data_IF_000713150662
#
_entry.id   IF_000713150662
#
_cell.length_a   1.000
_cell.length_b   1.000
_cell.length_c   1.000
_cell.angle_alpha   90.00
_cell.angle_beta   90.00
_cell.angle_gamma   90.00
#
_symmetry.space_group_name_H-M   'P 1'
#
loop_
_entity.id
_entity.type
_entity.pdbx_description
1 polymer ?
#
# COMPACT_ATOMS: atom_id res chain seq x y z
N UNK A 1 1.35 -21.32 24.77
CA UNK A 1 1.15 -21.31 23.20
C UNK A 1 0.76 -21.74 22.39
N UNK A 2 -0.28 -21.51 21.66
CA UNK A 2 -1.32 -22.40 20.69
C UNK A 2 -0.29 -23.34 19.87
N UNK A 3 -0.53 -24.61 20.67
CA UNK A 3 0.88 -26.08 20.17
C UNK A 3 0.40 -26.25 18.55
N UNK A 4 0.06 -25.40 17.59
CA UNK A 4 0.51 -25.55 16.07
C UNK A 4 1.38 -25.80 14.93
N UNK A 5 1.82 -26.14 14.71
CA UNK A 5 2.74 -26.34 13.85
C UNK A 5 3.21 -25.19 13.09
N UNK A 6 4.78 -25.26 12.51
CA UNK A 6 5.28 -23.76 11.85
C UNK A 6 4.51 -23.51 10.53
N UNK A 7 4.18 -24.83 10.30
CA UNK A 7 3.67 -24.48 9.14
C UNK A 7 1.76 -24.36 8.91
N UNK A 8 1.17 -24.62 9.71
CA UNK A 8 0.23 -24.32 9.68
C UNK A 8 0.00 -22.74 10.23
N UNK A 9 1.09 -22.11 11.12
CA UNK A 9 0.80 -20.68 11.09
C UNK A 9 1.13 -19.90 9.73
N UNK A 10 2.03 -20.50 9.27
CA UNK A 10 2.46 -19.84 7.58
C UNK A 10 1.57 -19.76 6.96
N UNK A 11 0.87 -20.89 6.55
CA UNK A 11 -0.53 -20.89 5.83
C UNK A 11 -1.42 -19.97 6.42
N UNK A 12 -1.40 -20.09 7.43
CA UNK A 12 -3.16 -19.36 8.12
C UNK A 12 -2.70 -17.56 7.70
N UNK A 13 -1.44 -16.95 8.43
CA UNK A 13 -0.44 -16.05 8.36
C UNK A 13 -1.00 -15.31 6.57
N UNK A 14 -0.52 -16.45 5.52
CA UNK A 14 -0.55 -16.22 4.12
C UNK A 14 -2.14 -15.98 3.99
N UNK A 15 -2.84 -16.55 3.83
CA UNK A 15 -3.91 -16.53 3.90
C UNK A 15 -4.80 -15.58 4.42
N UNK A 16 -4.89 -15.02 5.27
CA UNK A 16 -5.03 -13.70 5.89
C UNK A 16 -4.46 -12.42 5.54
N UNK A 17 -3.41 -12.55 5.03
CA UNK A 17 -2.82 -11.19 4.28
C UNK A 17 -2.52 -10.93 3.15
N UNK A 18 -2.35 -12.27 2.49
CA UNK A 18 -2.35 -12.62 0.81
C UNK A 18 -3.61 -11.87 0.39
N UNK A 19 -4.57 -11.58 0.63
CA UNK A 19 -6.06 -10.68 -0.04
C UNK A 19 -5.61 -9.64 0.08
N UNK A 20 -5.00 -8.85 1.17
CA UNK A 20 -4.90 -7.64 1.84
C UNK A 20 -4.09 -7.14 1.24
N UNK A 21 -2.43 -7.85 1.00
CA UNK A 21 -1.83 -7.57 0.50
C UNK A 21 -1.56 -7.05 -0.70
N UNK A 22 -2.42 -8.61 -1.72
CA UNK A 22 -2.96 -7.80 -3.35
C UNK A 22 -3.61 -6.56 -3.09
N UNK A 23 -4.99 -6.67 -2.74
CA UNK A 23 -5.77 -5.20 -2.93
C UNK A 23 -4.91 -4.38 -2.64
N UNK A 24 -4.05 -3.86 -1.55
CA UNK A 24 -3.00 -2.88 -1.17
C UNK A 24 -2.13 -2.65 -2.16
N UNK A 25 -1.36 -3.70 -2.75
CA UNK A 25 -0.56 -3.52 -3.57
C UNK A 25 -0.65 -3.21 -4.96
N UNK A 26 -1.82 -3.67 -5.57
CA UNK A 26 -2.50 -2.96 -6.68
C UNK A 26 -2.19 -1.52 -7.64
N UNK A 27 -3.11 -0.62 -6.59
CA UNK A 27 -2.35 0.72 -7.04
C UNK A 27 -1.60 1.34 -7.71
N UNK A 28 -0.27 1.20 -6.98
CA UNK A 28 0.77 1.58 -7.58
C UNK A 28 1.30 1.11 -9.27
N UNK A 29 1.17 -0.53 -9.47
CA UNK A 29 1.28 -0.90 -10.52
C UNK A 29 0.24 -0.69 -11.58
N UNK A 30 -1.31 -0.77 -11.04
CA UNK A 30 -2.58 0.09 -11.84
C UNK A 30 -2.00 1.67 -12.65
N UNK A 31 -1.82 2.49 -11.60
CA UNK A 31 -1.52 3.67 -11.89
C UNK A 31 -0.03 3.58 -12.70
N UNK A 32 0.81 3.04 -12.68
CA UNK A 32 2.55 2.69 -13.46
C UNK A 32 1.38 2.57 -14.71
N UNK A 33 0.62 1.60 -14.76
CA UNK A 33 0.37 1.09 -16.39
C UNK A 33 -0.66 2.41 -17.08
N UNK A 34 -0.96 3.29 -16.42
CA UNK A 34 -2.14 4.29 -17.19
C UNK A 34 -0.84 5.60 -17.38
N UNK A 35 -0.42 5.82 -16.46
CA UNK A 35 0.84 6.89 -16.85
C UNK A 35 1.61 6.28 -17.94
N UNK A 36 2.17 4.85 -18.01
CA UNK A 36 3.11 4.44 -18.88
C UNK A 36 2.17 4.72 -20.23
N UNK A 37 1.21 4.61 -20.77
CA UNK A 37 0.23 5.23 -21.69
C UNK A 37 -0.18 6.68 -22.38
N UNK A 38 -0.13 7.28 -20.87
CA UNK A 38 -1.20 8.59 -21.22
C UNK A 38 0.45 9.66 -21.71
N UNK A 39 1.49 9.28 -20.68
CA UNK A 39 3.09 9.93 -19.85
C UNK A 39 4.26 9.28 -19.89
N UNK A 40 4.59 8.90 -20.56
CA UNK A 40 5.69 7.60 -20.43
C UNK A 40 6.70 8.37 -20.21
N UNK A 41 6.96 9.57 -20.10
CA UNK A 41 7.99 10.49 -19.87
C UNK A 41 8.32 10.20 -18.26
N UNK A 42 6.85 10.26 -17.77
CA UNK A 42 6.80 10.58 -16.16
C UNK A 42 6.74 9.28 -15.64
N UNK A 43 6.92 8.15 -16.38
CA UNK A 43 7.13 6.83 -15.83
C UNK A 43 8.72 6.83 -14.69
N UNK A 44 9.52 7.36 -14.90
CA UNK A 44 10.80 7.36 -14.10
C UNK A 44 10.33 8.16 -12.57
N UNK A 45 9.66 9.66 -12.80
CA UNK A 45 9.16 9.94 -11.97
C UNK A 45 8.51 9.59 -10.89
N UNK A 46 7.33 8.50 -11.73
CA UNK A 46 6.52 7.79 -10.74
C UNK A 46 7.17 6.55 -9.72
N UNK A 47 8.33 6.22 -10.03
CA UNK A 47 9.16 5.32 -9.51
C UNK A 47 10.29 6.07 -8.07
N UNK A 48 10.32 7.35 -8.67
CA UNK A 48 11.38 8.51 -7.91
C UNK A 48 10.22 8.76 -6.58
N UNK A 49 9.49 9.18 -7.05
CA UNK A 49 7.95 9.09 -5.74
C UNK A 49 7.58 7.82 -5.11
N UNK A 50 7.74 6.92 -5.59
CA UNK A 50 7.78 5.40 -5.10
C UNK A 50 8.67 5.08 -3.70
N UNK A 51 9.94 5.25 -4.93
CA UNK A 51 11.11 5.34 -3.30
C UNK A 51 11.16 6.06 -2.47
N UNK A 52 10.67 7.42 -2.55
CA UNK A 52 10.40 8.54 -1.68
C UNK A 52 9.47 8.14 -0.16
N UNK A 53 8.68 7.42 -1.04
CA UNK A 53 7.68 6.78 0.21
C UNK A 53 7.52 5.73 0.85
N UNK A 54 8.63 4.92 0.25
CA UNK A 54 8.97 4.06 1.19
C UNK A 54 9.87 3.99 1.79
N UNK A 55 10.45 5.77 2.15
CA UNK A 55 11.63 6.00 3.36
C UNK A 55 10.75 6.60 4.40
N UNK A 56 9.86 7.41 3.99
CA UNK A 56 9.70 8.70 4.45
C UNK A 56 7.94 8.12 5.34
N UNK A 57 6.89 7.17 4.08
CA UNK A 57 6.04 6.51 4.46
C UNK A 57 6.31 5.60 6.06
N UNK A 58 7.27 5.02 6.32
CA UNK A 58 7.58 3.92 7.35
C UNK A 58 7.97 5.08 8.43
N UNK A 59 8.81 5.94 8.48
CA UNK A 59 9.15 6.89 9.46
C UNK A 59 8.28 7.22 10.01
N UNK A 60 7.46 7.88 9.32
CA UNK A 60 6.21 8.65 9.32
C UNK A 60 5.12 8.13 9.82
N UNK A 61 4.76 6.74 9.38
CA UNK A 61 3.92 5.69 10.38
C UNK A 61 4.04 5.37 11.65
N UNK A 62 5.11 4.84 11.86
CA UNK A 62 6.07 4.79 13.16
C UNK A 62 5.96 6.20 14.12
N UNK A 63 6.54 7.30 13.65
CA UNK A 63 6.26 8.62 14.42
C UNK A 63 4.25 9.26 14.88
N UNK A 64 3.78 8.13 14.01
CA UNK A 64 2.33 8.72 14.04
C UNK A 64 1.82 7.40 15.16
N UNK A 65 2.04 6.58 14.87
CA UNK A 65 2.11 5.42 15.76
C UNK A 65 2.63 5.56 17.35
N UNK A 66 3.22 6.15 17.64
CA UNK A 66 4.06 6.32 18.58
C UNK A 66 2.73 7.41 19.29
N UNK A 67 3.04 8.64 18.28
CA UNK A 67 2.31 10.29 19.04
C UNK A 67 0.81 9.79 19.50
N UNK A 68 0.10 8.67 18.48
CA UNK A 68 -1.75 9.03 18.03
C UNK A 68 -2.00 7.62 18.10
N UNK A 69 -0.87 6.56 18.60
CA UNK A 69 -1.42 5.42 18.34
C UNK A 69 -1.96 4.62 16.89
N UNK A 70 -1.58 3.38 16.95
CA UNK A 70 -1.58 2.79 15.40
C UNK A 70 -3.17 2.88 15.00
N UNK A 71 -4.36 2.98 15.65
CA UNK A 71 -5.39 3.65 15.11
C UNK A 71 -5.68 4.61 14.29
N UNK A 72 -4.96 5.71 14.45
CA UNK A 72 -5.03 6.57 13.88
C UNK A 72 -4.10 6.19 12.33
N UNK A 73 -2.66 6.22 12.64
CA UNK A 73 -2.13 5.27 11.64
C UNK A 73 -2.97 4.49 10.15
N UNK A 74 -4.19 3.55 10.89
CA UNK A 74 -4.65 3.02 10.34
C UNK A 74 -5.90 3.42 9.07
N UNK A 75 -6.15 4.64 10.13
CA UNK A 75 -7.06 5.28 9.44
C UNK A 75 -6.59 6.50 7.98
N UNK A 76 -5.68 7.10 8.36
CA UNK A 76 -4.69 7.79 7.60
C UNK A 76 -4.38 6.57 5.90
N UNK A 77 -3.49 5.90 6.46
CA UNK A 77 -3.83 4.62 5.61
C UNK A 77 -4.79 4.43 4.91
N UNK A 78 -5.90 4.01 5.33
CA UNK A 78 -7.45 3.92 5.03
C UNK A 78 -7.39 4.87 3.54
N UNK A 79 -7.20 6.34 4.51
CA UNK A 79 -8.03 7.30 3.17
C UNK A 79 -6.76 7.60 2.52
N UNK A 80 -5.98 7.67 2.30
CA UNK A 80 -5.11 7.53 1.31
C UNK A 80 -5.33 6.60 -0.04
N UNK A 81 -5.46 5.04 0.25
CA UNK A 81 -6.11 3.88 -0.39
C UNK A 81 -7.37 4.21 -0.85
N UNK A 82 -8.34 5.25 -0.64
CA UNK A 82 -9.67 5.52 -1.21
C UNK A 82 -8.86 6.96 -1.85
N UNK A 83 -8.13 7.32 -1.48
CA UNK A 83 -7.97 8.42 -2.91
C UNK A 83 -7.00 7.52 -3.76
N UNK A 84 -6.37 7.03 -3.75
CA UNK A 84 -5.52 5.91 -4.59
C UNK A 84 -6.89 5.64 -5.87
N UNK A 85 -7.93 4.77 -5.31
CA UNK A 85 -9.08 3.87 -5.84
C UNK A 85 -9.80 5.09 -6.34
N UNK A 86 -9.90 6.28 -5.68
CA UNK A 86 -10.56 7.28 -6.32
C UNK A 86 -9.97 7.77 -7.86
N UNK A 87 -9.20 8.03 -7.71
CA UNK A 87 -7.78 8.48 -8.97
C UNK A 87 -7.98 7.50 -9.73
N UNK A 88 -7.83 6.52 -9.87
CA UNK A 88 -7.50 5.28 -10.42
C UNK A 88 -9.42 5.21 -11.46
N UNK A 89 -10.03 5.47 -10.82
CA UNK A 89 -11.75 5.47 -11.17
C UNK A 89 -12.16 6.75 -11.97
N UNK A 90 -11.39 7.76 -11.51
CA UNK A 90 -11.70 9.26 -12.12
C UNK A 90 -10.90 9.09 -13.49
N UNK A 91 -9.89 9.25 -13.47
CA UNK A 91 -8.61 8.63 -14.36
C UNK A 91 -8.85 7.63 -15.40
N UNK A 92 -9.90 6.95 -15.27
CA UNK A 92 -10.48 5.53 -16.58
C UNK A 92 -11.09 6.42 -17.17
N UNK A 93 -12.15 7.33 -17.00
CA UNK A 93 -12.63 8.34 -17.63
C UNK A 93 -12.92 9.31 -18.85
#
# INVERSE_FOLDING_TARGET
ALGWSLLSRVVISVAILAPLGILLGMPFPSGLRIVGQEAPALVPWAWGVNGFFTVIGTVGALMLGMAFGFKAVLVIAALFYLGALAALTVGRR
#
